data_IF_567945813437
#
_entry.id   IF_567945813437
#
_cell.length_a   1.000
_cell.length_b   1.000
_cell.length_c   1.000
_cell.angle_alpha   90.00
_cell.angle_beta   90.00
_cell.angle_gamma   90.00
#
_symmetry.space_group_name_H-M   'P 1'
#
loop_
_entity.id
_entity.type
_entity.pdbx_description
1 polymer ?
2 non-polymer ?
3 non-polymer ?
4 water ?
#
# COMPACT_ATOMS: atom_id res chain seq x y z
N UNK A 3 -13.14 -3.83 29.12
CA UNK A 3 -14.07 -4.72 28.34
C UNK A 3 -14.31 -4.14 26.94
N UNK A 4 -14.77 -4.96 26.01
CA UNK A 4 -15.18 -4.46 24.69
C UNK A 4 -16.46 -3.66 24.84
N UNK A 5 -16.65 -2.64 23.97
CA UNK A 5 -17.87 -1.80 24.08
C UNK A 5 -19.13 -2.59 23.78
N UNK A 6 -20.23 -2.24 24.44
CA UNK A 6 -21.46 -3.04 24.31
C UNK A 6 -21.95 -3.16 22.86
N UNK A 7 -21.89 -2.06 22.10
CA UNK A 7 -22.37 -2.10 20.71
C UNK A 7 -21.54 -3.04 19.84
N UNK A 8 -20.25 -3.20 20.16
CA UNK A 8 -19.41 -4.17 19.43
C UNK A 8 -19.78 -5.61 19.82
N UNK A 9 -19.86 -5.88 21.12
CA UNK A 9 -20.35 -7.16 21.63
C UNK A 9 -21.73 -7.56 21.07
N UNK A 10 -22.61 -6.58 20.89
CA UNK A 10 -23.94 -6.85 20.39
C UNK A 10 -23.91 -7.56 19.03
N UNK A 11 -22.94 -7.16 18.20
CA UNK A 11 -22.85 -7.66 16.84
C UNK A 11 -21.81 -8.72 16.55
N UNK A 12 -20.80 -8.84 17.40
CA UNK A 12 -19.62 -9.67 17.15
C UNK A 12 -19.23 -10.43 18.40
N UNK A 13 -18.68 -11.63 18.21
CA UNK A 13 -17.99 -12.33 19.29
C UNK A 13 -16.50 -12.20 19.05
N UNK A 14 -15.78 -11.63 20.03
CA UNK A 14 -14.33 -11.43 19.88
C UNK A 14 -13.51 -12.66 20.21
N UNK A 15 -12.37 -12.80 19.52
CA UNK A 15 -11.55 -13.99 19.65
C UNK A 15 -10.07 -13.63 19.76
N UNK A 16 -9.22 -14.51 19.23
CA UNK A 16 -7.78 -14.44 19.39
C UNK A 16 -7.12 -13.27 18.66
N UNK A 17 -5.96 -12.88 19.17
CA UNK A 17 -5.16 -11.83 18.56
C UNK A 17 -4.48 -12.43 17.33
N UNK A 18 -4.61 -11.74 16.19
CA UNK A 18 -3.94 -12.16 14.95
C UNK A 18 -2.56 -11.56 14.79
N UNK A 19 -2.41 -10.30 15.21
CA UNK A 19 -1.14 -9.57 15.14
C UNK A 19 -1.05 -8.43 16.16
N UNK A 24 -1.86 -0.57 18.80
CA UNK A 24 -2.65 -1.36 17.87
C UNK A 24 -2.61 -2.84 18.18
N UNK A 25 -3.70 -3.52 17.88
CA UNK A 25 -3.76 -4.98 17.80
C UNK A 25 -4.79 -5.31 16.69
N UNK A 26 -4.68 -6.50 16.11
CA UNK A 26 -5.73 -7.03 15.23
C UNK A 26 -6.28 -8.30 15.85
N UNK A 27 -7.58 -8.33 16.04
CA UNK A 27 -8.28 -9.47 16.63
C UNK A 27 -9.11 -10.21 15.59
N UNK A 28 -9.17 -11.52 15.71
CA UNK A 28 -10.19 -12.29 15.01
C UNK A 28 -11.51 -12.09 15.76
N UNK A 29 -12.62 -11.96 15.02
CA UNK A 29 -13.96 -11.94 15.60
C UNK A 29 -14.94 -12.65 14.66
N UNK A 30 -16.13 -12.97 15.16
CA UNK A 30 -17.15 -13.59 14.31
C UNK A 30 -18.35 -12.67 14.32
N UNK A 31 -18.84 -12.30 13.13
CA UNK A 31 -20.03 -11.51 13.03
C UNK A 31 -21.20 -12.42 13.40
N UNK A 32 -22.03 -12.01 14.36
CA UNK A 32 -23.06 -12.94 14.86
C UNK A 32 -24.09 -13.29 13.79
N UNK A 33 -24.42 -12.28 13.00
CA UNK A 33 -25.47 -12.40 11.98
C UNK A 33 -25.15 -13.50 10.95
N UNK A 34 -23.88 -13.60 10.57
CA UNK A 34 -23.48 -14.49 9.47
C UNK A 34 -22.64 -15.70 9.91
N UNK A 35 -22.17 -15.67 11.16
CA UNK A 35 -21.19 -16.64 11.67
C UNK A 35 -19.89 -16.68 10.87
N UNK A 36 -19.55 -15.59 10.21
CA UNK A 36 -18.35 -15.51 9.39
C UNK A 36 -17.29 -14.66 10.09
N UNK A 37 -16.04 -14.93 9.74
CA UNK A 37 -14.88 -14.31 10.35
C UNK A 37 -14.65 -12.90 9.83
N UNK A 38 -14.23 -12.02 10.74
CA UNK A 38 -13.86 -10.67 10.36
C UNK A 38 -12.58 -10.35 11.11
N UNK A 39 -11.90 -9.28 10.73
CA UNK A 39 -10.74 -8.83 11.49
C UNK A 39 -11.11 -7.53 12.11
N UNK A 40 -10.68 -7.34 13.35
CA UNK A 40 -11.00 -6.08 14.01
C UNK A 40 -9.72 -5.39 14.42
N UNK A 41 -9.47 -4.23 13.81
CA UNK A 41 -8.29 -3.44 14.12
C UNK A 41 -8.64 -2.51 15.28
N UNK A 42 -7.86 -2.62 16.36
CA UNK A 42 -8.04 -1.77 17.52
C UNK A 42 -6.92 -0.72 17.56
N UNK A 43 -7.33 0.54 17.56
CA UNK A 43 -6.40 1.66 17.64
C UNK A 43 -6.66 2.37 18.96
N UNK A 44 -5.65 2.38 19.83
CA UNK A 44 -5.78 3.00 21.14
C UNK A 44 -5.81 4.52 21.00
N UNK A 45 -6.68 5.15 21.77
CA UNK A 45 -6.76 6.62 21.80
C UNK A 45 -5.69 7.19 22.73
N UNK A 62 -8.38 9.37 12.35
CA UNK A 62 -9.03 8.07 12.21
C UNK A 62 -10.39 8.29 11.53
N UNK A 63 -11.03 9.40 11.88
CA UNK A 63 -12.31 9.78 11.30
C UNK A 63 -12.20 9.92 9.77
N UNK A 64 -11.11 10.53 9.31
CA UNK A 64 -10.78 10.66 7.90
C UNK A 64 -10.45 9.32 7.24
N UNK A 65 -9.76 8.46 7.99
CA UNK A 65 -9.43 7.17 7.49
C UNK A 65 -10.73 6.40 7.20
N UNK A 66 -11.67 6.45 8.14
CA UNK A 66 -12.97 5.77 7.97
C UNK A 66 -13.72 6.29 6.73
N UNK A 67 -13.80 7.61 6.63
CA UNK A 67 -14.46 8.23 5.46
C UNK A 67 -13.78 7.86 4.14
N UNK A 68 -12.45 7.85 4.14
CA UNK A 68 -11.73 7.29 2.99
C UNK A 68 -12.07 5.82 2.72
N UNK A 69 -11.95 4.96 3.72
CA UNK A 69 -12.22 3.53 3.52
C UNK A 69 -13.62 3.26 3.01
N UNK A 70 -14.60 4.04 3.52
CA UNK A 70 -15.98 3.86 3.10
C UNK A 70 -16.23 4.17 1.63
N UNK A 71 -15.48 5.12 1.08
CA UNK A 71 -15.77 5.56 -0.28
C UNK A 71 -14.97 4.82 -1.35
N UNK A 72 -13.88 4.18 -0.96
CA UNK A 72 -13.05 3.46 -1.92
C UNK A 72 -13.65 2.08 -2.22
N UNK A 73 -13.48 1.60 -3.45
CA UNK A 73 -14.06 0.34 -3.91
C UNK A 73 -13.14 -0.24 -4.95
N UNK A 74 -12.17 -1.01 -4.49
CA UNK A 74 -11.22 -1.66 -5.38
C UNK A 74 -10.85 -3.02 -4.81
N UNK A 75 -10.67 -4.04 -5.68
CA UNK A 75 -10.41 -5.39 -5.19
C UNK A 75 -9.08 -5.52 -4.43
N UNK A 76 -8.16 -4.55 -4.58
CA UNK A 76 -6.86 -4.59 -3.89
C UNK A 76 -6.72 -3.56 -2.75
N UNK A 77 -7.87 -3.08 -2.26
CA UNK A 77 -7.93 -2.17 -1.13
C UNK A 77 -8.93 -2.73 -0.13
N UNK A 78 -8.47 -2.86 1.11
CA UNK A 78 -9.29 -3.46 2.16
C UNK A 78 -10.63 -2.70 2.34
N UNK A 79 -11.72 -3.44 2.56
CA UNK A 79 -13.04 -2.82 2.78
C UNK A 79 -13.39 -2.78 4.25
N UNK A 80 -14.03 -1.68 4.65
CA UNK A 80 -14.48 -1.54 6.01
C UNK A 80 -15.89 -2.09 6.13
N UNK A 81 -16.13 -2.82 7.21
CA UNK A 81 -17.42 -3.43 7.47
C UNK A 81 -18.18 -2.72 8.57
N UNK A 82 -17.46 -2.18 9.53
CA UNK A 82 -18.06 -1.52 10.69
C UNK A 82 -17.04 -0.68 11.44
N UNK A 83 -17.53 0.20 12.32
CA UNK A 83 -16.69 1.13 13.03
C UNK A 83 -17.33 1.44 14.37
N UNK A 84 -16.53 1.37 15.43
CA UNK A 84 -16.99 1.74 16.77
C UNK A 84 -15.96 2.66 17.39
N UNK A 85 -16.45 3.84 17.79
CA UNK A 85 -15.68 4.89 18.44
C UNK A 85 -16.05 4.90 19.93
N UNK A 86 -15.19 4.27 20.74
CA UNK A 86 -15.47 4.03 22.14
C UNK A 86 -14.27 4.46 22.98
N UNK A 87 -13.88 3.68 24.00
CA UNK A 87 -12.65 4.00 24.74
C UNK A 87 -11.42 3.94 23.80
N UNK A 88 -11.49 3.00 22.87
CA UNK A 88 -10.55 2.88 21.78
C UNK A 88 -11.38 2.88 20.48
N UNK A 89 -10.72 3.00 19.34
CA UNK A 89 -11.38 2.82 18.05
C UNK A 89 -11.34 1.37 17.67
N UNK A 90 -12.44 0.91 17.06
CA UNK A 90 -12.54 -0.45 16.53
C UNK A 90 -12.93 -0.36 15.09
N UNK A 91 -12.05 -0.83 14.22
CA UNK A 91 -12.35 -0.85 12.79
C UNK A 91 -12.56 -2.29 12.41
N UNK A 92 -13.77 -2.62 12.00
CA UNK A 92 -14.08 -3.97 11.53
C UNK A 92 -13.85 -4.09 10.03
N UNK A 93 -13.02 -5.05 9.65
CA UNK A 93 -12.60 -5.25 8.27
C UNK A 93 -12.82 -6.68 7.83
N UNK A 94 -12.80 -6.89 6.52
CA UNK A 94 -12.72 -8.26 6.02
C UNK A 94 -11.41 -8.90 6.51
N UNK A 95 -11.49 -10.18 6.81
CA UNK A 95 -10.35 -10.95 7.27
C UNK A 95 -9.55 -11.44 6.08
N UNK A 96 -8.28 -11.11 6.07
CA UNK A 96 -7.39 -11.60 5.04
C UNK A 96 -6.59 -12.72 5.70
N UNK A 97 -6.92 -13.95 5.30
CA UNK A 97 -6.37 -15.15 5.92
C UNK A 97 -4.86 -15.30 5.84
N UNK A 98 -4.25 -14.68 4.83
CA UNK A 98 -2.81 -14.87 4.57
C UNK A 98 -1.92 -14.02 5.45
N UNK A 99 -2.52 -13.09 6.19
CA UNK A 99 -1.74 -12.23 7.08
C UNK A 99 -1.00 -11.13 6.33
N UNK A 100 0.05 -10.60 6.93
CA UNK A 100 0.78 -9.43 6.39
C UNK A 100 1.91 -9.87 5.49
N UNK A 101 2.19 -9.09 4.45
CA UNK A 101 3.36 -9.36 3.59
C UNK A 101 4.68 -9.37 4.37
N UNK A 102 4.74 -8.53 5.41
CA UNK A 102 5.94 -8.45 6.24
C UNK A 102 6.44 -9.84 6.65
N UNK A 103 5.51 -10.71 7.03
CA UNK A 103 5.88 -12.03 7.54
C UNK A 103 6.43 -12.96 6.46
N UNK A 104 6.18 -12.63 5.19
CA UNK A 104 6.76 -13.38 4.06
C UNK A 104 8.16 -12.94 3.69
N UNK A 105 8.58 -11.75 4.12
CA UNK A 105 9.90 -11.23 3.72
C UNK A 105 10.87 -10.97 4.88
N UNK A 106 10.43 -11.21 6.11
CA UNK A 106 11.27 -10.93 7.28
C UNK A 106 12.37 -12.00 7.42
N UNK A 107 13.45 -11.64 8.10
CA UNK A 107 14.58 -12.57 8.33
C UNK A 107 15.20 -13.07 7.03
N UNK A 108 15.37 -12.16 6.07
CA UNK A 108 16.01 -12.46 4.78
C UNK A 108 15.27 -13.43 3.85
N UNK A 109 14.03 -13.75 4.19
CA UNK A 109 13.23 -14.62 3.36
C UNK A 109 12.87 -13.84 2.11
N UNK A 110 12.85 -14.52 0.98
CA UNK A 110 12.47 -13.84 -0.25
C UNK A 110 11.62 -14.70 -1.17
N UNK A 111 10.69 -14.01 -1.83
CA UNK A 111 9.69 -14.63 -2.67
C UNK A 111 10.26 -14.93 -4.04
N UNK A 112 9.72 -15.97 -4.67
CA UNK A 112 10.01 -16.26 -6.08
C UNK A 112 9.67 -15.01 -6.88
N UNK A 113 10.45 -14.73 -7.90
CA UNK A 113 10.23 -13.54 -8.72
C UNK A 113 8.79 -13.45 -9.27
N UNK A 114 8.25 -14.58 -9.73
CA UNK A 114 6.86 -14.64 -10.21
C UNK A 114 5.82 -14.19 -9.15
N UNK A 115 6.04 -14.59 -7.90
CA UNK A 115 5.20 -14.18 -6.77
C UNK A 115 5.37 -12.69 -6.48
N UNK A 116 6.61 -12.22 -6.53
CA UNK A 116 6.83 -10.78 -6.41
C UNK A 116 6.04 -9.99 -7.44
N UNK A 117 6.02 -10.48 -8.69
CA UNK A 117 5.36 -9.79 -9.78
C UNK A 117 3.85 -9.77 -9.59
N UNK A 118 3.28 -10.91 -9.21
CA UNK A 118 1.84 -10.98 -8.98
C UNK A 118 1.40 -10.01 -7.86
N UNK A 119 2.16 -9.97 -6.78
CA UNK A 119 1.83 -9.10 -5.66
C UNK A 119 2.08 -7.64 -6.05
N UNK A 120 3.18 -7.37 -6.74
CA UNK A 120 3.51 -5.98 -7.06
C UNK A 120 2.52 -5.38 -8.05
N UNK A 121 2.11 -6.18 -9.04
CA UNK A 121 1.08 -5.75 -9.97
C UNK A 121 -0.17 -5.26 -9.24
N UNK A 122 -0.63 -6.03 -8.26
CA UNK A 122 -1.80 -5.65 -7.50
C UNK A 122 -1.56 -4.41 -6.63
N UNK A 123 -0.36 -4.29 -6.04
CA UNK A 123 -0.04 -3.04 -5.27
C UNK A 123 -0.11 -1.86 -6.22
N UNK A 124 0.41 -2.04 -7.44
CA UNK A 124 0.36 -0.96 -8.42
C UNK A 124 -1.07 -0.61 -8.81
N UNK A 125 -1.91 -1.60 -9.07
CA UNK A 125 -3.35 -1.33 -9.33
C UNK A 125 -4.02 -0.55 -8.20
N UNK A 126 -3.77 -0.95 -6.96
CA UNK A 126 -4.36 -0.33 -5.79
C UNK A 126 -3.90 1.11 -5.72
N UNK A 127 -2.60 1.34 -5.83
CA UNK A 127 -2.10 2.73 -5.64
C UNK A 127 -2.48 3.59 -6.84
N UNK A 128 -2.51 3.00 -8.02
CA UNK A 128 -3.02 3.75 -9.18
C UNK A 128 -4.46 4.23 -8.94
N UNK A 129 -5.27 3.35 -8.40
CA UNK A 129 -6.66 3.67 -8.06
C UNK A 129 -6.74 4.80 -7.00
N UNK A 130 -5.92 4.72 -5.95
CA UNK A 130 -5.81 5.83 -4.98
C UNK A 130 -5.51 7.17 -5.60
N UNK A 131 -4.46 7.23 -6.42
CA UNK A 131 -4.04 8.51 -7.02
C UNK A 131 -5.07 9.02 -8.01
N UNK A 132 -5.71 8.13 -8.77
CA UNK A 132 -6.83 8.54 -9.64
C UNK A 132 -7.95 9.19 -8.81
N UNK A 133 -8.15 8.68 -7.61
CA UNK A 133 -9.20 9.17 -6.73
C UNK A 133 -8.75 10.28 -5.75
N UNK A 134 -7.56 10.84 -5.98
CA UNK A 134 -7.06 12.00 -5.22
C UNK A 134 -6.63 11.64 -3.79
N UNK A 135 -6.17 10.40 -3.58
CA UNK A 135 -5.72 9.94 -2.26
C UNK A 135 -4.25 9.50 -2.34
N UNK A 136 -3.43 10.01 -1.43
CA UNK A 136 -2.04 9.51 -1.29
C UNK A 136 -1.99 8.70 -0.01
N UNK A 137 -1.41 7.51 -0.07
CA UNK A 137 -1.42 6.62 1.08
C UNK A 137 -0.46 7.05 2.19
N UNK A 138 0.79 7.26 1.80
CA UNK A 138 1.87 7.81 2.59
C UNK A 138 2.46 6.87 3.64
N UNK A 139 1.94 5.65 3.75
CA UNK A 139 2.59 4.72 4.68
C UNK A 139 2.65 3.33 4.06
N UNK A 140 3.01 3.23 2.79
CA UNK A 140 3.07 1.89 2.17
C UNK A 140 4.31 1.14 2.69
N UNK A 141 4.08 -0.07 3.18
CA UNK A 141 5.13 -0.93 3.74
C UNK A 141 4.57 -2.35 3.82
N UNK A 142 5.45 -3.34 3.98
CA UNK A 142 4.98 -4.75 4.00
C UNK A 142 3.95 -5.02 5.07
N UNK A 143 3.99 -4.28 6.18
CA UNK A 143 3.03 -4.51 7.27
C UNK A 143 1.62 -4.12 6.86
N UNK A 144 1.52 -3.24 5.85
CA UNK A 144 0.23 -2.74 5.37
C UNK A 144 -0.24 -3.35 4.08
N UNK A 145 0.41 -4.45 3.66
CA UNK A 145 -0.02 -5.23 2.52
C UNK A 145 -0.53 -6.58 3.06
N UNK A 146 -1.83 -6.87 2.87
CA UNK A 146 -2.45 -8.10 3.41
C UNK A 146 -2.66 -9.11 2.29
N UNK A 147 -2.52 -10.40 2.64
CA UNK A 147 -2.65 -11.47 1.68
C UNK A 147 -3.96 -12.23 1.92
N UNK A 148 -4.65 -12.60 0.85
CA UNK A 148 -5.97 -13.18 0.96
C UNK A 148 -5.97 -14.64 1.41
N UNK A 149 -4.88 -15.37 1.21
CA UNK A 149 -4.79 -16.75 1.70
C UNK A 149 -3.34 -17.14 1.97
N UNK A 150 -3.15 -18.34 2.48
CA UNK A 150 -1.81 -18.85 2.75
C UNK A 150 -1.17 -19.46 1.49
N UNK A 151 -1.94 -19.54 0.40
CA UNK A 151 -1.38 -19.92 -0.90
C UNK A 151 -0.51 -18.78 -1.40
N UNK A 152 0.55 -19.12 -2.14
CA UNK A 152 1.45 -18.15 -2.73
C UNK A 152 0.75 -17.28 -3.74
N UNK A 153 -0.09 -17.92 -4.56
CA UNK A 153 -0.86 -17.17 -5.54
C UNK A 153 -2.12 -16.75 -4.83
N UNK A 154 -2.18 -15.46 -4.49
CA UNK A 154 -3.33 -14.95 -3.73
C UNK A 154 -3.59 -13.49 -4.05
N UNK A 155 -4.75 -13.00 -3.63
CA UNK A 155 -5.02 -11.58 -3.79
C UNK A 155 -4.33 -10.84 -2.65
N UNK A 156 -3.95 -9.60 -2.90
CA UNK A 156 -3.44 -8.75 -1.84
C UNK A 156 -4.33 -7.50 -1.72
N UNK A 157 -4.39 -6.93 -0.52
CA UNK A 157 -5.16 -5.72 -0.30
C UNK A 157 -4.33 -4.78 0.59
N UNK A 158 -4.31 -3.53 0.19
CA UNK A 158 -3.62 -2.53 1.00
C UNK A 158 -4.52 -2.06 2.12
N UNK A 159 -3.90 -1.78 3.25
CA UNK A 159 -4.63 -1.26 4.38
C UNK A 159 -3.89 -0.07 5.01
N UNK A 160 -4.52 0.49 6.04
CA UNK A 160 -3.99 1.57 6.87
C UNK A 160 -3.90 2.94 6.21
N UNK A 161 -5.00 3.68 6.31
CA UNK A 161 -5.06 4.99 5.71
C UNK A 161 -4.90 6.05 6.79
N UNK A 162 -4.19 5.69 7.86
CA UNK A 162 -4.06 6.56 9.04
C UNK A 162 -3.20 7.80 8.82
N UNK A 163 -2.38 7.79 7.77
CA UNK A 163 -1.49 8.93 7.42
C UNK A 163 -1.84 9.49 6.04
N UNK A 164 -2.92 8.99 5.46
CA UNK A 164 -3.28 9.28 4.06
C UNK A 164 -3.76 10.72 3.88
N UNK A 165 -3.48 11.30 2.71
CA UNK A 165 -3.85 12.67 2.44
C UNK A 165 -4.78 12.76 1.23
N UNK A 166 -5.80 13.60 1.35
CA UNK A 166 -6.78 13.77 0.31
C UNK A 166 -6.42 15.02 -0.47
N UNK A 167 -6.11 14.84 -1.75
CA UNK A 167 -5.83 15.98 -2.65
C UNK A 167 -7.10 16.77 -2.96
N UNK A 168 -6.96 18.08 -2.99
CA UNK A 168 -8.05 18.99 -3.36
C UNK A 168 -7.38 20.28 -3.82
N UNK A 169 -8.16 21.33 -4.00
CA UNK A 169 -7.61 22.64 -4.38
C UNK A 169 -6.70 23.15 -3.29
N UNK A 170 -5.51 23.57 -3.69
CA UNK A 170 -4.52 23.99 -2.75
C UNK A 170 -4.65 25.49 -2.45
N UNK A 171 -4.10 25.85 -1.29
CA UNK A 171 -3.77 27.23 -1.00
C UNK A 171 -2.94 27.82 -2.15
N UNK A 172 -2.01 27.04 -2.69
CA UNK A 172 -1.12 27.53 -3.75
C UNK A 172 -1.92 28.00 -4.97
N UNK A 173 -2.88 27.17 -5.39
CA UNK A 173 -3.77 27.47 -6.50
C UNK A 173 -4.50 28.80 -6.30
N UNK A 174 -5.02 29.01 -5.10
CA UNK A 174 -5.72 30.25 -4.79
C UNK A 174 -4.72 31.42 -4.78
N UNK A 175 -3.53 31.19 -4.25
CA UNK A 175 -2.46 32.21 -4.28
C UNK A 175 -2.17 32.68 -5.72
N UNK A 176 -2.02 31.74 -6.63
CA UNK A 176 -1.65 32.04 -8.01
C UNK A 176 -2.74 32.74 -8.82
N UNK A 177 -3.94 32.88 -8.27
CA UNK A 177 -5.01 33.58 -8.98
C UNK A 177 -4.89 35.09 -8.94
N UNK A 178 -4.18 35.61 -7.93
CA UNK A 178 -3.94 37.06 -7.83
C UNK A 178 -2.56 37.50 -8.34
N UNK A 179 -2.30 38.80 -8.33
CA UNK A 179 -1.01 39.40 -8.73
C UNK A 179 -0.05 39.25 -7.53
N UNK A 180 1.18 38.72 -7.76
CA UNK A 180 2.09 38.39 -6.66
C UNK A 180 2.88 39.58 -6.13
N UNK A 181 2.30 40.79 -6.24
CA UNK A 181 2.90 42.02 -5.72
C UNK A 181 3.54 41.87 -4.32
N UNK A 182 2.84 41.15 -3.44
CA UNK A 182 3.24 41.07 -2.02
C UNK A 182 3.74 39.66 -1.68
N UNK A 183 3.80 38.80 -2.68
CA UNK A 183 4.01 37.36 -2.47
C UNK A 183 5.50 36.98 -2.45
N UNK A 184 5.84 36.20 -1.44
CA UNK A 184 7.22 35.80 -1.15
C UNK A 184 7.81 34.87 -2.20
N UNK A 185 9.13 34.99 -2.45
CA UNK A 185 9.75 34.26 -3.56
C UNK A 185 9.67 32.78 -3.36
N UNK A 186 9.74 32.30 -2.12
CA UNK A 186 9.70 30.85 -1.87
C UNK A 186 8.41 30.21 -2.33
N UNK A 187 7.32 30.97 -2.35
CA UNK A 187 6.04 30.44 -2.79
C UNK A 187 6.08 30.25 -4.32
N UNK A 188 6.61 31.24 -5.03
CA UNK A 188 6.76 31.11 -6.49
C UNK A 188 7.76 29.99 -6.82
N UNK A 189 8.83 29.86 -6.03
CA UNK A 189 9.76 28.71 -6.21
C UNK A 189 9.08 27.36 -6.05
N UNK A 190 8.17 27.22 -5.08
CA UNK A 190 7.44 25.96 -4.80
C UNK A 190 6.53 25.48 -5.97
N UNK A 191 6.19 26.41 -6.87
CA UNK A 191 5.33 26.07 -7.99
C UNK A 191 5.96 25.02 -8.89
N UNK A 192 7.29 25.01 -8.98
CA UNK A 192 7.95 24.09 -9.92
C UNK A 192 7.72 22.65 -9.50
N UNK A 193 7.58 22.41 -8.19
CA UNK A 193 7.48 21.06 -7.66
C UNK A 193 6.14 20.68 -7.08
N UNK A 194 5.19 21.61 -6.99
CA UNK A 194 3.86 21.33 -6.45
C UNK A 194 3.07 20.28 -7.22
N UNK A 195 2.31 19.45 -6.50
CA UNK A 195 1.44 18.52 -7.18
C UNK A 195 2.09 17.16 -7.47
N UNK A 196 3.22 16.88 -6.84
CA UNK A 196 3.93 15.59 -6.97
C UNK A 196 4.00 14.86 -5.64
N UNK A 197 3.16 15.28 -4.71
CA UNK A 197 3.17 14.62 -3.37
C UNK A 197 2.88 13.11 -3.55
N UNK A 198 2.02 12.74 -4.52
CA UNK A 198 1.73 11.31 -4.77
C UNK A 198 2.96 10.48 -5.07
N UNK A 199 4.05 11.11 -5.53
CA UNK A 199 5.27 10.36 -5.82
C UNK A 199 5.90 9.69 -4.62
N UNK A 200 5.59 10.15 -3.41
CA UNK A 200 6.13 9.43 -2.23
C UNK A 200 5.66 7.96 -2.18
N UNK A 201 4.44 7.70 -2.66
CA UNK A 201 3.90 6.31 -2.70
C UNK A 201 4.69 5.46 -3.69
N UNK A 202 5.06 6.06 -4.84
CA UNK A 202 5.88 5.32 -5.81
C UNK A 202 7.25 4.98 -5.28
N UNK A 203 7.83 5.88 -4.50
CA UNK A 203 9.12 5.56 -3.86
C UNK A 203 8.96 4.39 -2.88
N UNK A 204 7.94 4.44 -2.03
CA UNK A 204 7.73 3.33 -1.04
C UNK A 204 7.50 2.00 -1.77
N UNK A 205 6.72 2.05 -2.86
CA UNK A 205 6.50 0.87 -3.72
C UNK A 205 7.83 0.31 -4.17
N UNK A 206 8.72 1.19 -4.61
CA UNK A 206 10.06 0.80 -5.07
C UNK A 206 10.88 0.08 -4.01
N UNK A 207 10.80 0.60 -2.80
CA UNK A 207 11.46 -0.02 -1.65
C UNK A 207 10.82 -1.37 -1.32
N UNK A 208 9.48 -1.45 -1.30
CA UNK A 208 8.79 -2.75 -1.16
C UNK A 208 9.24 -3.77 -2.22
N UNK A 209 9.27 -3.32 -3.49
CA UNK A 209 9.64 -4.22 -4.59
C UNK A 209 11.10 -4.69 -4.38
N UNK A 210 11.98 -3.76 -3.99
CA UNK A 210 13.40 -4.09 -3.75
C UNK A 210 13.53 -5.21 -2.69
N UNK A 211 12.82 -5.04 -1.58
CA UNK A 211 12.78 -6.01 -0.49
C UNK A 211 12.20 -7.36 -0.93
N UNK A 212 11.08 -7.35 -1.66
CA UNK A 212 10.43 -8.60 -2.04
C UNK A 212 11.36 -9.42 -2.96
N UNK A 213 12.02 -8.73 -3.89
CA UNK A 213 12.88 -9.40 -4.88
C UNK A 213 14.20 -9.89 -4.30
N UNK A 214 14.69 -9.19 -3.28
CA UNK A 214 16.06 -9.45 -2.77
C UNK A 214 16.10 -10.04 -1.34
N UNK A 215 15.04 -9.82 -0.55
CA UNK A 215 14.97 -10.26 0.86
C UNK A 215 15.73 -9.36 1.84
N UNK A 216 16.19 -8.20 1.35
CA UNK A 216 16.93 -7.25 2.18
C UNK A 216 16.57 -5.80 1.79
N UNK A 217 16.59 -4.87 2.74
CA UNK A 217 16.20 -3.48 2.42
C UNK A 217 17.26 -2.72 1.61
N UNK A 218 16.84 -1.81 0.70
CA UNK A 218 17.85 -1.03 -0.05
C UNK A 218 18.62 -0.02 0.80
N UNK A 219 17.99 0.53 1.83
CA UNK A 219 18.63 1.50 2.64
C UNK A 219 18.56 1.02 4.07
N UNK A 220 19.71 0.87 4.69
CA UNK A 220 19.71 0.47 6.10
C UNK A 220 21.07 0.74 6.71
N UNK A 221 21.16 0.59 8.01
CA UNK A 221 22.41 0.87 8.69
C UNK A 221 23.26 -0.38 8.90
N UNK A 222 22.83 -1.50 8.31
CA UNK A 222 23.53 -2.76 8.49
C UNK A 222 24.86 -2.75 7.74
N UNK A 223 25.93 -3.00 8.48
CA UNK A 223 27.29 -3.03 7.94
C UNK A 223 27.51 -1.93 6.87
N UNK A 224 27.37 -0.67 7.29
CA UNK A 224 27.75 0.47 6.45
C UNK A 224 28.05 1.71 7.28
N UNK A 225 28.87 2.58 6.71
CA UNK A 225 29.30 3.81 7.36
C UNK A 225 28.44 5.01 6.99
N UNK A 226 27.67 4.89 5.90
CA UNK A 226 26.91 6.02 5.38
C UNK A 226 25.59 6.10 6.12
N UNK A 227 25.21 7.28 6.58
CA UNK A 227 23.98 7.38 7.36
C UNK A 227 22.77 6.97 6.49
N UNK A 228 21.68 6.55 7.15
CA UNK A 228 20.46 6.19 6.42
C UNK A 228 19.91 7.35 5.58
N UNK A 229 19.89 8.54 6.17
CA UNK A 229 19.44 9.75 5.47
C UNK A 229 20.25 10.01 4.18
N UNK A 230 21.57 9.96 4.31
CA UNK A 230 22.44 10.15 3.14
C UNK A 230 22.25 9.09 2.09
N UNK A 231 22.07 7.83 2.49
CA UNK A 231 21.84 6.75 1.53
C UNK A 231 20.58 7.11 0.73
N UNK A 232 19.53 7.50 1.44
CA UNK A 232 18.24 7.78 0.80
C UNK A 232 18.28 9.03 -0.11
N UNK A 233 18.75 10.17 0.38
CA UNK A 233 18.74 11.40 -0.46
C UNK A 233 19.69 11.34 -1.66
N UNK A 234 20.75 10.55 -1.54
CA UNK A 234 21.64 10.35 -2.69
C UNK A 234 21.06 9.31 -3.67
N UNK A 235 20.11 8.51 -3.19
CA UNK A 235 19.51 7.42 -3.97
C UNK A 235 20.39 6.19 -4.12
N UNK A 236 21.46 6.15 -3.33
CA UNK A 236 22.46 5.09 -3.48
C UNK A 236 22.09 3.90 -2.60
N UNK A 237 21.25 3.02 -3.14
CA UNK A 237 20.84 1.80 -2.47
C UNK A 237 22.02 0.82 -2.39
N UNK A 238 21.94 -0.07 -1.41
CA UNK A 238 22.92 -1.12 -1.23
C UNK A 238 22.69 -2.24 -2.23
N UNK A 239 23.53 -2.31 -3.25
CA UNK A 239 23.40 -3.35 -4.26
C UNK A 239 24.37 -4.53 -4.03
N UNK A 240 23.83 -5.71 -3.75
CA UNK A 240 24.69 -6.88 -3.52
C UNK A 240 24.54 -7.86 -4.70
N UNK A 241 25.54 -7.88 -5.60
CA UNK A 241 25.37 -8.67 -6.85
C UNK A 241 24.92 -10.13 -6.66
N UNK A 242 25.42 -10.79 -5.63
CA UNK A 242 25.20 -12.23 -5.41
C UNK A 242 23.76 -12.57 -5.11
N UNK A 243 23.10 -11.69 -4.35
CA UNK A 243 21.69 -11.83 -4.05
C UNK A 243 20.86 -11.59 -5.33
N UNK A 244 21.31 -10.63 -6.14
CA UNK A 244 20.56 -10.17 -7.30
C UNK A 244 20.77 -10.98 -8.58
N UNK A 245 21.82 -11.82 -8.62
CA UNK A 245 22.17 -12.55 -9.84
C UNK A 245 21.01 -13.42 -10.38
N UNK A 246 20.22 -13.98 -9.47
CA UNK A 246 19.09 -14.83 -9.84
C UNK A 246 17.80 -14.05 -10.21
N UNK A 247 17.77 -12.76 -9.94
CA UNK A 247 16.65 -11.89 -10.32
C UNK A 247 16.82 -11.37 -11.77
N UNK A 248 15.73 -11.22 -12.51
CA UNK A 248 15.82 -10.72 -13.88
C UNK A 248 16.30 -9.25 -13.98
N UNK A 249 16.98 -8.93 -15.10
CA UNK A 249 17.31 -7.54 -15.46
C UNK A 249 16.10 -6.58 -15.49
N UNK A 250 14.95 -7.04 -16.04
CA UNK A 250 13.70 -6.24 -16.12
C UNK A 250 13.16 -5.83 -14.74
N UNK A 251 13.17 -6.77 -13.78
CA UNK A 251 12.69 -6.50 -12.43
C UNK A 251 13.54 -5.44 -11.78
N UNK A 252 14.86 -5.57 -11.92
CA UNK A 252 15.74 -4.58 -11.33
C UNK A 252 15.59 -3.23 -12.04
N UNK A 253 15.40 -3.25 -13.36
CA UNK A 253 15.17 -2.02 -14.12
C UNK A 253 13.96 -1.24 -13.58
N UNK A 254 12.85 -1.94 -13.30
CA UNK A 254 11.68 -1.28 -12.65
C UNK A 254 12.05 -0.68 -11.31
N UNK A 255 12.74 -1.46 -10.46
CA UNK A 255 13.14 -0.94 -9.16
C UNK A 255 13.90 0.37 -9.34
N UNK A 256 14.87 0.36 -10.26
CA UNK A 256 15.66 1.56 -10.49
C UNK A 256 14.85 2.80 -10.91
N UNK A 257 13.75 2.58 -11.63
CA UNK A 257 12.94 3.69 -12.13
C UNK A 257 12.02 4.25 -11.04
N UNK A 258 11.82 3.45 -10.00
CA UNK A 258 10.97 3.84 -8.85
C UNK A 258 11.81 4.48 -7.77
N UNK A 259 13.08 4.05 -7.64
CA UNK A 259 13.99 4.61 -6.64
C UNK A 259 14.80 5.76 -7.23
N UNK A 260 14.09 6.70 -7.85
CA UNK A 260 14.67 7.87 -8.47
C UNK A 260 14.44 9.01 -7.49
N UNK A 261 15.50 9.74 -7.20
CA UNK A 261 15.50 10.77 -6.19
C UNK A 261 14.62 11.98 -6.54
N UNK A 262 14.60 12.37 -7.81
CA UNK A 262 13.77 13.50 -8.27
C UNK A 262 12.30 13.04 -8.40
N UNK A 263 11.40 13.57 -7.54
CA UNK A 263 10.01 13.08 -7.59
C UNK A 263 9.32 13.39 -8.93
N UNK A 264 9.75 14.42 -9.68
CA UNK A 264 9.14 14.69 -11.00
C UNK A 264 9.60 13.67 -12.06
N UNK A 265 10.80 13.11 -11.90
CA UNK A 265 11.32 12.09 -12.87
C UNK A 265 10.93 10.64 -12.50
N UNK A 266 10.64 10.43 -11.23
CA UNK A 266 10.26 9.08 -10.70
C UNK A 266 9.08 8.52 -11.48
N UNK A 267 9.13 7.20 -11.75
CA UNK A 267 7.99 6.54 -12.38
C UNK A 267 6.71 6.75 -11.60
N UNK A 268 5.64 7.02 -12.34
CA UNK A 268 4.30 6.98 -11.77
C UNK A 268 3.78 5.54 -11.79
N UNK A 269 2.63 5.29 -11.16
CA UNK A 269 2.03 3.94 -11.22
C UNK A 269 1.70 3.57 -12.69
N UNK A 270 1.23 4.53 -13.49
CA UNK A 270 0.93 4.22 -14.91
C UNK A 270 2.19 3.75 -15.66
N UNK A 271 3.31 4.44 -15.42
CA UNK A 271 4.58 4.10 -16.06
C UNK A 271 5.06 2.73 -15.62
N UNK A 272 4.93 2.44 -14.31
CA UNK A 272 5.31 1.14 -13.77
C UNK A 272 4.43 0.04 -14.40
N UNK A 273 3.12 0.28 -14.51
CA UNK A 273 2.21 -0.71 -15.10
C UNK A 273 2.51 -0.94 -16.59
N UNK A 274 3.18 0.01 -17.23
CA UNK A 274 3.57 -0.15 -18.65
C UNK A 274 4.96 -0.75 -18.84
N UNK A 275 5.70 -0.94 -17.75
CA UNK A 275 7.09 -1.41 -17.81
C UNK A 275 7.13 -2.86 -18.34
N UNK A 276 8.18 -3.21 -19.10
CA UNK A 276 8.31 -4.60 -19.61
C UNK A 276 8.08 -5.70 -18.56
N UNK A 277 8.54 -5.49 -17.33
CA UNK A 277 8.45 -6.50 -16.30
C UNK A 277 7.00 -6.87 -16.04
N UNK A 278 6.08 -5.94 -16.25
CA UNK A 278 4.69 -6.20 -15.95
C UNK A 278 3.87 -6.68 -17.13
N UNK A 279 4.50 -6.76 -18.30
CA UNK A 279 3.83 -7.24 -19.50
C UNK A 279 3.90 -8.76 -19.49
N UNK A 280 3.09 -9.35 -18.62
CA UNK A 280 3.22 -10.78 -18.32
C UNK A 280 1.80 -11.36 -18.35
N UNK A 281 1.47 -11.97 -19.50
CA UNK A 281 0.13 -12.52 -19.77
C UNK A 281 -0.25 -13.56 -18.73
N UNK A 282 0.69 -14.42 -18.36
CA UNK A 282 0.43 -15.48 -17.38
C UNK A 282 0.14 -14.91 -16.00
N UNK A 283 0.96 -13.94 -15.58
CA UNK A 283 0.70 -13.27 -14.31
C UNK A 283 -0.71 -12.64 -14.32
N UNK A 284 -1.06 -11.96 -15.40
CA UNK A 284 -2.33 -11.21 -15.43
C UNK A 284 -3.51 -12.17 -15.42
N UNK A 285 -3.35 -13.29 -16.13
CA UNK A 285 -4.34 -14.35 -16.09
C UNK A 285 -4.59 -14.87 -14.68
N UNK A 286 -3.52 -15.17 -13.95
CA UNK A 286 -3.61 -15.58 -12.53
C UNK A 286 -4.40 -14.62 -11.65
N UNK A 287 -4.11 -13.33 -11.80
CA UNK A 287 -4.82 -12.29 -11.03
C UNK A 287 -6.31 -12.29 -11.39
N UNK A 288 -6.63 -12.29 -12.69
CA UNK A 288 -8.02 -12.35 -13.14
C UNK A 288 -8.76 -13.59 -12.60
N UNK A 289 -8.07 -14.74 -12.61
CA UNK A 289 -8.64 -16.00 -12.06
C UNK A 289 -8.93 -15.86 -10.57
N UNK A 290 -7.98 -15.26 -9.84
CA UNK A 290 -8.15 -15.07 -8.39
C UNK A 290 -9.30 -14.12 -8.05
N UNK A 291 -9.43 -13.04 -8.82
CA UNK A 291 -10.57 -12.12 -8.69
C UNK A 291 -11.89 -12.87 -8.86
N UNK A 292 -12.00 -13.65 -9.94
CA UNK A 292 -13.21 -14.42 -10.26
C UNK A 292 -13.61 -15.34 -9.12
N UNK A 293 -12.64 -16.09 -8.62
CA UNK A 293 -12.83 -16.98 -7.47
C UNK A 293 -13.32 -16.24 -6.21
N UNK A 294 -12.82 -15.03 -5.95
CA UNK A 294 -13.24 -14.24 -4.76
C UNK A 294 -14.73 -13.85 -4.77
N UNK A 295 -15.26 -13.50 -5.94
CA UNK A 295 -16.60 -12.88 -6.06
C UNK A 295 -17.86 -13.79 -6.01
N UNK A 296 -18.94 -13.29 -5.37
CA UNK A 296 -20.24 -13.98 -5.15
C UNK A 296 -21.42 -13.18 -5.73
N UNK A 297 -21.45 -13.11 -7.04
CA UNK A 297 -22.35 -12.20 -7.68
C UNK A 297 -23.74 -12.81 -7.86
N UNK A 298 -24.67 -11.92 -8.11
CA UNK A 298 -26.03 -12.30 -8.38
C UNK A 298 -26.16 -12.72 -9.85
N UNK A 299 -27.29 -13.31 -10.22
CA UNK A 299 -27.59 -13.56 -11.62
C UNK A 299 -27.57 -12.21 -12.38
N UNK A 300 -27.34 -12.23 -13.68
CA UNK A 300 -27.44 -10.99 -14.44
C UNK A 300 -28.17 -11.17 -15.78
N UNK A 301 -28.71 -10.07 -16.35
CA UNK A 301 -29.41 -10.20 -17.64
C UNK A 301 -28.49 -10.62 -18.79
N UNK A 302 -29.02 -11.53 -19.62
CA UNK A 302 -28.31 -12.24 -20.69
C UNK A 302 -27.21 -13.16 -20.14
#
# INVERSE_FOLDING_TARGET
MSVYPKALRDEYIMSKTLGSGACGEVKLAFERKTCKKVAIKIISKRKFAIGSAREADPALNVETEIEILKKLNHPCIIKIKNFFDAEDYYIVLELMEGGELFDKVVGNKRLKEATCKLYFYQMLLAVQYLHENGIIHRDLKPENVLLSSQEEDCLIKITDFGHSKILGETSLMRTLCGTPTYLAPEVLVSVGTAGYNRAVDCWSLGVILFICLSGYPPFSEHRTQVSLKDQITSGKYNFIPEVWAEVSEKALDLVKKLLVVDPKARFTTEEALRHPWLQDEDMKRKFQDLLSEENESTALPQVLAQPSTSRKRPREGEAEGAE
#
